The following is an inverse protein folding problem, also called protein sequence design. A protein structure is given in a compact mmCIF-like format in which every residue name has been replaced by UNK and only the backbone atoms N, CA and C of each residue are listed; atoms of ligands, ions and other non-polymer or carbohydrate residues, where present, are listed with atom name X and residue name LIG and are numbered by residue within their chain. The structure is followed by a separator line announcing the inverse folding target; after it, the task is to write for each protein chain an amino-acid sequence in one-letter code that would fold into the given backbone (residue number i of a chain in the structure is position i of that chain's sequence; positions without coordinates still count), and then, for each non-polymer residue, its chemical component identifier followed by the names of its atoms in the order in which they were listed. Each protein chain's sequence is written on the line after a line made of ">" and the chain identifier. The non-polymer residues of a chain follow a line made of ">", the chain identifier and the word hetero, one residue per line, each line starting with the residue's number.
data_IF_650632254830
#
_entry.id   IF_650632254830
#
_cell.length_a   1.000
_cell.length_b   1.000
_cell.length_c   1.000
_cell.angle_alpha   90.00
_cell.angle_beta   90.00
_cell.angle_gamma   90.00
#
_symmetry.space_group_name_H-M   'P 1'
#
loop_
_entity.id
_entity.type
_entity.pdbx_description
1 polymer ?
#
# COMPACT_ATOMS: atom_id res chain seq x y z
N UNK A 1 -11.01 7.33 8.86
CA UNK A 1 -11.64 8.42 8.26
C UNK A 1 -11.38 9.95 8.07
N UNK A 2 -10.10 9.74 8.47
CA UNK A 2 -9.23 11.23 8.91
C UNK A 2 -9.06 12.46 8.07
N UNK A 3 -8.90 11.89 6.68
CA UNK A 3 -8.29 12.87 5.11
C UNK A 3 -9.83 14.09 5.34
N UNK A 4 -11.21 13.40 5.19
CA UNK A 4 -12.06 14.41 5.35
C UNK A 4 -12.79 15.36 6.31
N UNK A 5 -11.90 14.52 7.82
CA UNK A 5 -12.22 15.67 9.29
C UNK A 5 -11.01 16.68 8.88
N UNK A 6 -9.95 16.37 8.64
CA UNK A 6 -8.55 17.31 8.42
C UNK A 6 -8.77 18.61 7.17
N UNK A 7 -9.82 17.75 6.14
CA UNK A 7 -10.31 19.42 5.40
C UNK A 7 -11.21 20.13 5.08
N UNK A 8 -12.30 18.91 6.58
CA UNK A 8 -13.52 20.13 6.75
C UNK A 8 -12.75 21.08 7.72
N UNK A 9 -11.40 20.87 8.81
CA UNK A 9 -10.92 21.80 9.76
C UNK A 9 -10.11 22.99 9.05
N UNK A 10 -9.81 22.28 8.25
CA UNK A 10 -8.96 23.21 7.24
C UNK A 10 -9.86 24.37 6.28
N UNK A 11 -11.14 23.96 5.91
CA UNK A 11 -12.20 24.59 5.02
C UNK A 11 -12.51 25.90 6.05
N UNK A 12 -12.93 25.20 7.25
CA UNK A 12 -13.33 26.17 8.49
C UNK A 12 -11.96 27.26 8.68
N UNK A 13 -11.35 26.97 9.00
CA UNK A 13 -10.00 27.66 9.28
C UNK A 13 -9.71 28.58 8.15
N UNK A 14 -10.13 28.38 7.07
CA UNK A 14 -9.97 29.48 5.67
C UNK A 14 -11.25 30.35 5.73
N UNK A 15 -12.45 29.57 6.20
CA UNK A 15 -13.74 31.08 6.39
C UNK A 15 -13.53 32.24 7.35
N UNK A 16 -13.04 31.49 8.71
CA UNK A 16 -12.50 32.16 9.97
C UNK A 16 -11.47 33.69 9.18
N UNK A 17 -10.34 32.71 8.76
CA UNK A 17 -9.33 33.97 7.66
C UNK A 17 -10.20 34.86 7.07
N UNK A 18 -11.03 34.42 6.22
CA UNK A 18 -12.10 35.19 5.08
C UNK A 18 -12.56 36.06 5.88
N UNK A 19 -13.43 35.76 7.23
CA UNK A 19 -14.29 35.94 8.08
C UNK A 19 -13.50 37.25 8.80
N UNK A 20 -11.75 36.97 9.24
CA UNK A 20 -11.06 38.22 9.96
C UNK A 20 -10.47 39.57 8.53
N UNK A 21 -10.82 39.09 7.50
CA UNK A 21 -10.58 39.91 6.39
C UNK A 21 -11.30 40.80 6.01
N UNK A 22 -12.63 40.26 6.33
CA UNK A 22 -14.24 41.34 6.23
C UNK A 22 -14.37 42.32 7.17
N UNK A 23 -13.61 41.80 8.62
CA UNK A 23 -13.92 42.40 9.96
C UNK A 23 -13.17 43.41 10.03
N UNK A 24 -12.18 43.87 9.40
CA UNK A 24 -11.07 44.79 9.38
C UNK A 24 -12.27 45.68 9.40
N UNK A 25 -13.04 46.00 8.59
CA UNK A 25 -13.61 47.52 8.12
C UNK A 25 -14.90 47.49 9.76
N UNK A 26 -14.17 48.46 10.90
CA UNK A 26 -15.11 48.60 11.89
C UNK A 26 -15.43 48.00 12.99
N UNK A 27 -14.93 47.05 13.30
CA UNK A 27 -15.68 45.90 14.49
C UNK A 27 -14.52 46.06 15.87
N UNK A 28 -15.69 45.39 16.57
CA UNK A 28 -14.65 45.70 18.35
C UNK A 28 -13.87 44.85 18.31
N UNK A 29 -13.06 45.40 19.64
CA UNK A 29 -12.08 44.30 20.22
C UNK A 29 -12.17 43.37 20.71
N UNK A 30 -13.61 43.05 21.18
CA UNK A 30 -13.97 41.34 20.96
C UNK A 30 -14.10 40.53 20.35
N UNK A 31 -14.77 41.03 19.17
CA UNK A 31 -15.44 40.17 17.82
C UNK A 31 -13.79 39.60 17.83
N UNK A 32 -12.74 40.64 17.15
CA UNK A 32 -11.50 39.71 16.74
C UNK A 32 -10.59 38.88 17.69
N UNK A 33 -10.91 39.30 19.51
CA UNK A 33 -10.30 38.10 20.17
C UNK A 33 -11.17 36.86 20.34
N UNK A 34 -12.18 36.51 20.02
CA UNK A 34 -13.49 35.53 19.41
C UNK A 34 -12.88 34.93 18.34
N UNK A 35 -12.91 35.45 17.21
CA UNK A 35 -12.24 35.06 16.03
C UNK A 35 -11.28 34.39 16.28
N UNK A 36 -10.11 34.92 16.87
CA UNK A 36 -8.13 34.57 17.40
C UNK A 36 -8.69 33.44 17.95
N UNK A 37 -9.50 33.39 18.65
CA UNK A 37 -9.69 32.20 19.90
C UNK A 37 -10.38 30.86 19.27
N UNK A 38 -11.22 31.16 17.99
CA UNK A 38 -11.96 29.89 17.21
C UNK A 38 -11.01 29.56 16.35
N UNK A 39 -9.77 30.23 15.45
CA UNK A 39 -9.20 30.08 14.84
C UNK A 39 -7.86 28.98 15.10
N UNK A 40 -7.59 29.50 16.59
CA UNK A 40 -6.32 28.94 17.43
C UNK A 40 -7.43 27.02 17.82
N UNK A 41 -8.29 27.10 18.32
CA UNK A 41 -9.16 26.00 18.35
C UNK A 41 -9.11 25.16 17.43
N UNK A 42 -9.48 25.79 15.82
CA UNK A 42 -9.65 24.77 14.43
C UNK A 42 -8.09 24.14 13.93
N UNK A 43 -7.16 25.54 14.14
CA UNK A 43 -5.62 24.90 13.85
C UNK A 43 -5.25 23.96 15.08
N UNK A 44 -5.82 23.84 16.07
CA UNK A 44 -5.35 22.29 17.31
C UNK A 44 -6.23 21.27 16.80
N UNK A 45 -7.72 21.79 16.22
CA UNK A 45 -8.73 20.43 15.36
C UNK A 45 -7.61 19.74 14.54
N UNK A 46 -7.11 20.72 13.15
CA UNK A 46 -6.54 20.40 12.35
C UNK A 46 -5.34 19.35 12.85
N UNK A 47 -4.40 19.97 13.55
CA UNK A 47 -3.13 19.27 13.95
C UNK A 47 -3.16 18.05 14.14
N UNK A 48 -3.90 17.70 14.97
CA UNK A 48 -4.83 16.43 15.75
C UNK A 48 -5.35 15.27 15.00
N UNK A 49 -6.11 15.84 13.92
CA UNK A 49 -6.42 15.39 12.45
C UNK A 49 -5.49 14.56 11.86
N UNK A 50 -4.56 16.00 11.45
CA UNK A 50 -3.39 15.44 10.36
C UNK A 50 -2.30 14.54 11.11
N UNK A 51 -2.31 14.68 12.45
CA UNK A 51 -1.47 13.37 13.01
C UNK A 51 -2.12 12.10 12.74
N UNK A 52 -3.20 12.01 13.20
CA UNK A 52 -4.09 10.56 13.07
C UNK A 52 -4.32 10.33 11.95
N UNK A 53 -3.99 10.96 10.72
CA UNK A 53 -4.46 11.00 9.27
C UNK A 53 -2.99 10.25 8.94
N UNK A 54 -1.58 10.94 9.17
CA UNK A 54 -0.51 10.56 9.23
C UNK A 54 -0.25 9.08 9.69
N UNK A 55 -0.45 8.94 10.69
CA UNK A 55 -0.81 7.45 11.67
C UNK A 55 -1.30 6.26 10.34
N UNK A 56 -2.68 6.67 10.11
CA UNK A 56 -3.18 5.51 9.15
C UNK A 56 -2.05 5.24 8.17
N UNK A 57 -1.99 6.88 7.33
CA UNK A 57 -1.23 6.48 6.22
C UNK A 57 0.64 5.27 6.39
N UNK A 58 0.91 5.80 7.47
CA UNK A 58 2.00 4.94 7.80
C UNK A 58 1.63 2.91 8.17
N UNK A 59 0.73 3.00 8.87
CA UNK A 59 -0.06 1.58 9.07
C UNK A 59 -0.10 0.89 7.89
N UNK A 60 -0.79 1.97 7.14
CA UNK A 60 -1.02 0.96 5.61
C UNK A 60 -0.01 0.45 4.86
N UNK A 61 0.84 1.66 4.71
CA UNK A 61 2.40 1.46 4.24
C UNK A 61 3.01 0.02 4.31
N UNK A 62 3.00 0.07 5.75
CA UNK A 62 3.40 -1.42 7.02
C UNK A 62 3.12 -2.39 5.84
N UNK A 63 1.19 -2.29 6.15
CA UNK A 63 0.47 -3.34 5.99
C UNK A 63 1.35 -4.30 4.22
N UNK A 64 1.22 -2.30 3.15
CA UNK A 64 1.05 -3.06 1.79
C UNK A 64 2.57 -3.12 1.43
N UNK A 65 3.55 -3.10 2.40
CA UNK A 65 4.90 -3.79 2.13
C UNK A 65 4.79 -4.79 2.82
N UNK A 66 3.78 -5.05 3.47
CA UNK A 66 4.19 -6.89 4.35
C UNK A 66 3.36 -7.83 2.89
N UNK A 67 2.37 -7.25 2.60
CA UNK A 67 1.84 -7.89 1.36
C UNK A 67 2.47 -7.84 0.10
N UNK A 68 3.39 -7.00 -0.07
CA UNK A 68 4.23 -7.26 -1.57
C UNK A 68 5.01 -8.43 -1.10
N UNK A 69 5.72 -8.25 0.14
CA UNK A 69 6.80 -8.96 0.83
C UNK A 69 6.78 -10.40 0.37
N UNK A 70 5.22 -10.83 0.93
CA UNK A 70 4.17 -11.91 0.91
C UNK A 70 3.99 -12.19 -0.64
N UNK A 71 3.86 -11.54 -1.46
CA UNK A 71 3.36 -11.50 -2.79
C UNK A 71 4.44 -11.92 -3.30
N UNK A 72 5.94 -11.28 -3.48
CA UNK A 72 6.59 -11.93 -3.54
C UNK A 72 6.92 -13.21 -2.94
N UNK A 73 6.97 -13.52 -2.13
CA UNK A 73 7.62 -15.31 -1.55
C UNK A 73 6.45 -15.93 -2.27
N UNK A 74 5.01 -15.84 -2.60
CA UNK A 74 4.22 -16.78 -2.85
C UNK A 74 4.56 -16.97 -4.73
N UNK A 75 4.97 -15.87 -5.39
CA UNK A 75 4.85 -15.76 -6.59
C UNK A 75 6.33 -15.54 -7.32
N UNK A 76 7.16 -16.00 -6.89
CA UNK A 76 8.90 -16.24 -6.76
C UNK A 76 8.62 -17.58 -7.01
N UNK A 77 8.65 -18.01 -7.98
CA UNK A 77 8.93 -19.37 -8.77
C UNK A 77 10.82 -19.56 -8.48
N UNK A 78 11.38 -20.32 -8.11
CA UNK A 78 12.74 -20.35 -7.84
C UNK A 78 13.61 -19.24 -8.87
N UNK A 79 14.74 -18.64 -8.27
CA UNK A 79 15.58 -17.42 -8.99
C UNK A 79 15.90 -18.24 -10.24
N UNK A 80 16.20 -17.60 -11.45
CA UNK A 80 17.01 -18.52 -12.65
C UNK A 80 18.17 -18.80 -12.48
N UNK A 81 18.64 -19.65 -12.40
CA UNK A 81 20.46 -19.87 -12.00
C UNK A 81 20.96 -19.31 -13.03
N UNK A 82 20.64 -19.26 -14.49
CA UNK A 82 21.52 -18.68 -15.65
C UNK A 82 21.14 -16.98 -15.17
N UNK A 83 20.36 -16.47 -15.24
CA UNK A 83 20.58 -15.10 -15.03
C UNK A 83 20.58 -14.35 -13.81
N UNK A 84 20.12 -14.89 -12.92
CA UNK A 84 20.26 -14.58 -11.46
C UNK A 84 18.84 -13.45 -10.97
N UNK A 85 18.44 -12.70 -12.20
CA UNK A 85 17.44 -11.76 -11.72
C UNK A 85 15.54 -12.19 -12.40
N UNK A 86 15.95 -12.71 -13.39
CA UNK A 86 14.21 -13.86 -13.55
C UNK A 86 13.70 -14.80 -12.91
N UNK A 87 12.72 -14.72 -12.72
CA UNK A 87 11.95 -16.04 -11.70
C UNK A 87 11.08 -16.79 -13.20
N UNK A 88 11.65 -17.83 -12.74
CA UNK A 88 11.38 -19.52 -13.35
C UNK A 88 9.87 -19.37 -13.14
N UNK A 89 8.67 -19.53 -14.39
CA UNK A 89 7.53 -19.38 -14.40
C UNK A 89 6.90 -20.98 -14.82
N UNK A 90 5.94 -21.49 -14.62
CA UNK A 90 5.51 -22.49 -15.17
C UNK A 90 4.80 -22.69 -16.12
N UNK A 91 5.16 -22.75 -17.30
CA UNK A 91 4.47 -22.97 -18.69
C UNK A 91 3.75 -24.07 -19.31
N UNK A 92 4.36 -25.24 -18.71
CA UNK A 92 3.50 -26.60 -18.91
C UNK A 92 3.63 -27.44 -17.73
N UNK A 93 2.83 -28.01 -17.64
CA UNK A 93 2.73 -29.07 -16.62
C UNK A 93 1.78 -30.58 -17.03
N UNK A 94 2.84 -31.71 -17.34
CA UNK A 94 2.38 -32.51 -18.16
C UNK A 94 2.76 -33.78 -16.75
N UNK A 95 2.04 -35.04 -17.18
CA UNK A 95 2.15 -36.07 -15.71
C UNK A 95 3.45 -36.80 -16.75
N UNK A 96 4.51 -37.23 -15.34
CA UNK A 96 5.64 -37.87 -15.48
C UNK A 96 5.24 -39.08 -16.24
N UNK A 97 5.86 -39.65 -17.23
CA UNK A 97 5.99 -40.76 -17.65
C UNK A 97 5.95 -41.90 -17.21
N UNK A 98 7.23 -42.21 -16.19
CA UNK A 98 7.49 -43.19 -15.36
C UNK A 98 6.55 -42.69 -13.71
N UNK A 99 6.60 -42.20 -13.28
CA UNK A 99 5.91 -42.25 -11.78
C UNK A 99 5.08 -41.00 -11.70
N UNK A 100 4.02 -40.55 -13.12
CA UNK A 100 2.90 -39.82 -12.91
C UNK A 100 1.45 -41.44 -13.18
N UNK A 101 2.08 -42.29 -13.15
CA UNK A 101 1.06 -43.48 -12.46
C UNK A 101 0.80 -43.69 -11.03
N UNK A 102 1.74 -44.22 -10.57
CA UNK A 102 1.94 -44.59 -9.42
C UNK A 102 2.50 -43.87 -8.17
N UNK A 103 3.09 -42.29 -8.25
CA UNK A 103 2.98 -40.92 -7.17
C UNK A 103 2.44 -40.11 -7.73
N UNK A 104 1.74 -40.07 -8.88
CA UNK A 104 1.18 -38.49 -8.97
C UNK A 104 1.82 -37.96 -9.70
N UNK A 105 2.93 -37.80 -9.35
CA UNK A 105 4.28 -36.74 -9.85
C UNK A 105 3.93 -36.06 -11.46
N UNK A 106 4.52 -34.76 -11.33
CA UNK A 106 4.05 -34.17 -12.42
C UNK A 106 5.50 -33.27 -13.09
N UNK A 107 5.55 -33.49 -13.99
CA UNK A 107 6.72 -33.03 -14.88
C UNK A 107 6.17 -31.29 -15.30
N UNK A 108 7.26 -30.51 -14.62
CA UNK A 108 6.78 -29.03 -14.93
C UNK A 108 7.84 -28.39 -15.85
N UNK A 109 7.30 -27.72 -16.81
CA UNK A 109 8.34 -27.00 -17.48
C UNK A 109 8.50 -25.50 -17.48
N UNK A 110 9.31 -25.30 -16.67
CA UNK A 110 9.53 -23.79 -16.18
C UNK A 110 10.44 -22.97 -17.66
N UNK A 111 10.29 -21.71 -17.13
CA UNK A 111 10.64 -20.97 -18.31
C UNK A 111 11.15 -19.46 -17.86
N UNK A 112 11.97 -18.50 -17.67
CA UNK A 112 12.58 -17.90 -16.82
C UNK A 112 12.12 -16.27 -17.47
N UNK A 113 10.76 -15.52 -16.86
CA UNK A 113 10.56 -14.26 -17.56
C UNK A 113 11.53 -13.59 -17.70
N UNK A 114 12.79 -13.38 -17.66
CA UNK A 114 14.02 -12.40 -18.32
C UNK A 114 14.79 -12.63 -19.30
N UNK A 115 15.53 -13.83 -19.22
CA UNK A 115 16.49 -14.26 -19.91
C UNK A 115 15.80 -15.63 -21.48
N UNK A 116 14.65 -16.20 -20.74
CA UNK A 116 13.74 -16.85 -21.70
C UNK A 116 14.29 -18.37 -21.42
N UNK A 117 15.47 -18.98 -21.07
CA UNK A 117 15.73 -19.94 -20.05
C UNK A 117 14.82 -21.14 -19.70
N UNK A 118 14.68 -22.16 -20.12
CA UNK A 118 13.36 -23.01 -19.85
C UNK A 118 14.55 -24.24 -19.16
N UNK A 119 13.60 -24.78 -18.22
CA UNK A 119 14.01 -26.04 -17.53
C UNK A 119 12.96 -26.99 -17.50
N UNK A 120 13.01 -28.09 -16.97
CA UNK A 120 12.20 -29.20 -16.33
C UNK A 120 12.13 -29.75 -14.98
N UNK A 121 11.29 -29.63 -14.24
CA UNK A 121 11.90 -30.45 -12.72
C UNK A 121 10.63 -31.17 -12.54
N UNK A 122 10.46 -32.28 -12.22
CA UNK A 122 9.73 -33.11 -11.25
C UNK A 122 9.11 -32.49 -10.02
N UNK A 123 7.64 -32.23 -10.26
CA UNK A 123 6.57 -32.03 -8.92
C UNK A 123 5.96 -32.60 -8.23
N UNK A 124 6.11 -33.35 -7.17
CA UNK A 124 5.50 -34.37 -6.30
C UNK A 124 3.73 -33.27 -5.69
N UNK A 125 2.78 -33.08 -6.26
CA UNK A 125 1.75 -31.92 -5.35
C UNK A 125 1.44 -32.93 -4.57
N UNK A 126 1.62 -33.63 -3.95
CA UNK A 126 1.16 -34.56 -2.84
C UNK A 126 2.71 -34.37 -1.60
N UNK A 127 3.88 -33.87 -1.80
CA UNK A 127 5.16 -33.58 -0.67
C UNK A 127 4.40 -31.60 -0.61
N UNK A 128 3.81 -31.57 -0.03
CA UNK A 128 3.72 -30.24 0.80
C UNK A 128 4.16 -30.20 1.98
#
# INVERSE_FOLDING_TARGET
>A
MDFAVALASASQALTIVKQLREIEKGVSEGELKSAMADLYGKVAELRMALTDAREEIHEKDKQIKALKDQIAAHTSGHACPICGEGRMKVIASTKDPVFGRVAGVQLRTLKCDKCGHSEQHQHDPQAN
#
